data_IF_984619295047
#
_entry.id   IF_984619295047
#
_cell.length_a   1.000
_cell.length_b   1.000
_cell.length_c   1.000
_cell.angle_alpha   90.00
_cell.angle_beta   90.00
_cell.angle_gamma   90.00
#
_symmetry.space_group_name_H-M   'P 1'
#
loop_
_entity.id
_entity.type
_entity.pdbx_description
1 polymer ?
#
# COMPACT_ATOMS: atom_id res chain seq x y z
N UNK A 1 9.61 26.11 -17.58
CA UNK A 1 8.89 24.91 -17.07
C UNK A 1 9.18 23.56 -17.97
N UNK A 2 9.91 22.84 -16.57
CA UNK A 2 9.95 21.56 -17.62
C UNK A 2 9.09 20.78 -17.96
N UNK A 3 9.19 20.17 -19.30
CA UNK A 3 7.85 19.52 -19.93
C UNK A 3 7.76 18.06 -19.14
N UNK A 4 6.68 17.90 -18.74
CA UNK A 4 6.16 16.66 -17.94
C UNK A 4 6.55 15.51 -18.66
N UNK A 5 7.14 14.00 -17.97
CA UNK A 5 7.48 13.15 -18.87
C UNK A 5 6.73 12.22 -18.92
N UNK A 6 7.04 11.65 -20.43
CA UNK A 6 6.25 10.67 -20.61
C UNK A 6 6.22 9.24 -20.34
N UNK A 7 5.53 8.17 -20.55
CA UNK A 7 5.13 6.50 -20.02
C UNK A 7 7.05 6.10 -20.38
N UNK A 8 7.05 6.30 -21.98
CA UNK A 8 8.44 6.06 -22.22
C UNK A 8 10.12 6.65 -21.51
N UNK A 9 9.85 7.84 -21.32
CA UNK A 9 11.21 8.61 -21.01
C UNK A 9 10.86 8.06 -19.30
N UNK A 10 9.78 7.65 -18.77
CA UNK A 10 9.78 7.39 -17.26
C UNK A 10 10.04 5.50 -17.40
N UNK A 11 9.49 4.98 -18.37
CA UNK A 11 10.48 3.09 -18.35
C UNK A 11 12.03 3.32 -18.69
N UNK A 12 12.30 4.17 -19.60
CA UNK A 12 13.27 4.80 -19.79
C UNK A 12 14.48 4.44 -18.41
N UNK A 13 14.11 5.76 -17.85
CA UNK A 13 14.69 6.22 -16.33
C UNK A 13 14.63 4.91 -15.33
N UNK A 14 13.64 4.49 -15.26
CA UNK A 14 13.75 2.91 -14.45
C UNK A 14 14.59 1.95 -14.87
N UNK A 15 15.35 1.60 -15.93
CA UNK A 15 16.35 0.90 -16.25
C UNK A 15 17.64 1.45 -15.69
N UNK A 16 17.97 2.50 -15.50
CA UNK A 16 19.24 3.02 -14.84
C UNK A 16 19.38 3.62 -13.51
N UNK A 17 18.12 3.43 -12.78
CA UNK A 17 17.90 3.22 -11.17
C UNK A 17 18.95 2.50 -10.44
N UNK A 18 20.00 3.39 -9.55
CA UNK A 18 20.56 2.23 -8.85
C UNK A 18 19.76 2.37 -7.26
N UNK A 19 19.60 0.73 -6.78
CA UNK A 19 18.63 1.03 -5.34
C UNK A 19 19.99 1.37 -4.73
N UNK A 20 21.05 1.22 -4.93
CA UNK A 20 21.90 1.53 -3.93
C UNK A 20 22.13 2.97 -3.64
N UNK A 21 22.11 3.35 -4.13
CA UNK A 21 21.97 5.16 -4.52
C UNK A 21 20.11 5.26 -3.81
N UNK A 22 20.40 5.12 -2.64
CA UNK A 22 19.22 5.24 -2.00
C UNK A 22 18.17 6.45 -2.03
N UNK A 23 18.92 7.74 -1.81
CA UNK A 23 18.42 8.95 -1.41
C UNK A 23 18.23 9.94 -3.30
N UNK A 24 19.30 9.53 -3.82
CA UNK A 24 18.63 9.69 -5.21
C UNK A 24 17.60 9.02 -5.62
N UNK A 25 17.70 7.64 -5.64
CA UNK A 25 16.70 6.80 -6.59
C UNK A 25 15.29 7.16 -5.90
N UNK A 26 15.20 7.03 -4.45
CA UNK A 26 14.08 7.95 -3.99
C UNK A 26 13.64 9.65 -4.65
N UNK A 27 14.46 9.64 -4.77
CA UNK A 27 13.96 11.52 -4.96
C UNK A 27 13.91 11.44 -6.96
N UNK A 28 14.43 10.87 -7.33
CA UNK A 28 14.21 10.35 -8.74
C UNK A 28 12.80 10.16 -9.21
N UNK A 29 12.18 8.68 -8.01
CA UNK A 29 11.17 8.07 -8.14
C UNK A 29 10.21 8.98 -7.66
N UNK A 30 10.27 9.91 -6.78
CA UNK A 30 9.16 10.63 -6.50
C UNK A 30 9.24 11.77 -7.44
N UNK A 31 9.82 12.40 -7.99
CA UNK A 31 9.66 13.39 -9.08
C UNK A 31 9.19 12.72 -10.25
N UNK A 32 9.41 11.79 -10.89
CA UNK A 32 9.06 11.05 -12.00
C UNK A 32 7.50 10.77 -11.80
N UNK A 33 7.35 9.93 -10.74
CA UNK A 33 5.66 10.00 -10.35
C UNK A 33 4.87 10.66 -10.19
N UNK A 34 5.13 11.59 -9.65
CA UNK A 34 4.43 12.86 -9.48
C UNK A 34 4.42 13.52 -11.21
N UNK A 35 5.40 13.71 -12.30
CA UNK A 35 5.52 14.11 -12.84
C UNK A 35 4.68 13.19 -14.17
N UNK A 36 4.44 11.93 -14.20
CA UNK A 36 3.67 10.91 -14.69
C UNK A 36 2.16 10.90 -14.39
N UNK A 37 1.70 11.28 -13.49
CA UNK A 37 0.38 11.57 -12.33
C UNK A 37 -0.03 13.31 -13.78
N UNK A 38 0.71 14.16 -13.38
CA UNK A 38 0.38 15.60 -14.36
C UNK A 38 0.71 15.12 -15.57
N UNK A 39 1.54 14.63 -16.42
CA UNK A 39 1.50 13.94 -17.73
C UNK A 39 0.22 13.44 -17.99
N UNK A 40 -0.42 13.25 -17.51
CA UNK A 40 -2.05 11.82 -17.49
C UNK A 40 -1.89 10.96 -18.84
N UNK A 41 -0.86 10.31 -18.57
CA UNK A 41 -0.76 9.42 -20.39
C UNK A 41 -1.91 8.33 -20.18
N UNK A 42 -1.94 7.60 -21.09
CA UNK A 42 -3.24 6.93 -21.27
C UNK A 42 -2.88 5.61 -20.42
N UNK A 43 -3.97 5.33 -19.44
CA UNK A 43 -4.57 4.36 -18.15
C UNK A 43 -3.56 3.06 -18.48
N UNK A 44 -3.53 2.65 -19.51
CA UNK A 44 -2.35 1.24 -20.01
C UNK A 44 -0.60 2.02 -19.85
N UNK A 45 -0.29 2.72 -20.47
CA UNK A 45 0.81 3.36 -20.34
C UNK A 45 1.45 3.78 -18.57
N UNK A 46 0.11 4.38 -17.90
CA UNK A 46 0.82 4.56 -16.67
C UNK A 46 0.66 3.42 -15.79
N UNK A 47 -0.34 2.31 -16.33
CA UNK A 47 0.16 0.85 -15.54
C UNK A 47 1.40 0.26 -15.47
N UNK A 48 1.81 0.64 -17.00
CA UNK A 48 3.03 -0.27 -17.07
C UNK A 48 4.03 0.64 -16.25
N UNK A 49 3.97 1.77 -16.60
CA UNK A 49 5.02 2.33 -15.28
C UNK A 49 5.15 1.82 -13.85
N UNK A 50 3.88 2.31 -13.08
CA UNK A 50 3.75 1.99 -12.18
C UNK A 50 4.20 0.46 -11.63
N UNK A 51 3.86 -0.72 -12.85
CA UNK A 51 3.70 -1.70 -11.87
C UNK A 51 5.79 -2.04 -12.17
N UNK A 52 6.55 -1.35 -13.20
CA UNK A 52 8.10 -1.17 -13.58
C UNK A 52 8.65 -0.80 -11.85
N UNK A 53 7.99 0.22 -11.77
CA UNK A 53 8.49 0.85 -10.40
C UNK A 53 8.69 0.17 -8.95
N UNK A 54 7.46 -0.60 -9.00
CA UNK A 54 7.63 -1.50 -7.80
C UNK A 54 8.83 -2.01 -7.04
N UNK A 55 9.76 -2.60 -7.90
CA UNK A 55 10.25 -3.07 -7.34
C UNK A 55 11.74 -2.22 -6.76
N UNK A 56 12.52 -1.63 -7.70
CA UNK A 56 13.26 -0.31 -6.70
C UNK A 56 12.67 0.73 -5.85
N UNK A 57 11.37 0.39 -6.12
CA UNK A 57 10.78 1.46 -4.97
C UNK A 57 10.42 1.16 -3.57
N UNK A 58 10.32 -0.45 -3.74
CA UNK A 58 9.97 -1.26 -2.58
C UNK A 58 11.60 -1.42 -1.38
N UNK A 59 12.35 -1.77 -2.47
CA UNK A 59 14.07 -1.70 -2.25
C UNK A 59 14.53 -0.20 -1.23
N UNK A 60 14.48 0.73 -2.05
CA UNK A 60 14.50 1.64 -1.55
C UNK A 60 13.77 2.13 -0.24
N UNK A 61 12.54 2.17 -0.27
CA UNK A 61 11.51 2.89 1.13
C UNK A 61 12.51 1.82 2.16
N UNK A 62 12.49 0.45 1.98
CA UNK A 62 13.09 -0.36 3.30
C UNK A 62 13.98 0.16 4.09
N UNK A 63 15.04 0.23 3.10
CA UNK A 63 16.40 1.08 3.56
C UNK A 63 16.21 2.69 4.10
N UNK A 64 15.30 3.32 3.60
CA UNK A 64 15.14 4.57 4.01
C UNK A 64 14.45 3.89 5.43
N UNK A 65 13.11 3.29 5.76
CA UNK A 65 12.79 3.51 6.75
C UNK A 65 13.25 3.04 8.05
N UNK A 66 14.75 2.30 7.54
CA UNK A 66 15.65 1.75 8.64
C UNK A 66 16.11 2.97 9.37
N UNK A 67 15.87 3.87 8.75
CA UNK A 67 16.68 5.52 9.83
C UNK A 67 15.53 5.83 10.95
N UNK A 68 14.10 5.29 10.60
CA UNK A 68 13.17 5.90 11.41
C UNK A 68 12.54 4.88 12.34
N UNK A 69 12.51 3.44 12.16
CA UNK A 69 12.39 2.05 12.82
C UNK A 69 13.02 1.77 14.32
N UNK A 70 14.24 2.46 14.73
CA UNK A 70 14.72 2.09 15.79
C UNK A 70 15.07 3.65 16.69
N UNK A 71 14.35 4.55 15.97
CA UNK A 71 15.26 5.90 16.99
C UNK A 71 14.18 6.64 17.67
N UNK A 72 14.47 7.58 18.27
CA UNK A 72 13.34 9.06 18.86
C UNK A 72 12.44 9.52 17.35
N UNK A 73 11.44 10.08 17.25
CA UNK A 73 10.93 11.16 16.12
C UNK A 73 10.54 12.17 17.10
N UNK A 74 11.50 13.20 16.86
CA UNK A 74 11.38 14.71 17.35
C UNK A 74 10.75 15.31 16.19
N UNK A 75 9.75 16.29 16.08
CA UNK A 75 9.16 16.48 15.45
C UNK A 75 9.90 17.62 13.90
N UNK A 76 10.96 17.83 14.16
CA UNK A 76 12.11 18.36 13.53
C UNK A 76 13.11 17.41 12.80
N UNK A 77 13.51 16.26 13.37
CA UNK A 77 14.42 15.57 13.39
C UNK A 77 14.49 15.00 11.64
N UNK A 78 15.31 14.74 11.26
CA UNK A 78 15.77 13.85 9.83
C UNK A 78 14.47 12.66 9.58
N UNK A 79 14.63 11.48 11.08
CA UNK A 79 13.96 10.55 10.81
C UNK A 79 12.57 11.35 10.27
N UNK A 80 11.64 12.42 10.92
CA UNK A 80 10.48 12.40 10.96
C UNK A 80 10.15 12.92 9.43
N UNK A 81 11.20 13.76 8.96
CA UNK A 81 11.19 13.90 7.21
C UNK A 81 10.84 12.88 6.49
N UNK A 82 12.07 11.91 6.77
CA UNK A 82 12.28 10.29 6.11
C UNK A 82 10.81 10.11 6.07
N UNK A 83 10.41 9.91 7.17
CA UNK A 83 9.05 9.09 7.78
C UNK A 83 7.97 9.60 6.41
N UNK A 84 7.75 11.04 6.61
CA UNK A 84 6.85 11.42 5.76
C UNK A 84 7.11 11.20 4.34
N UNK A 85 8.56 11.49 4.02
CA UNK A 85 9.11 11.45 2.65
C UNK A 85 8.13 10.11 1.59
N UNK A 86 8.55 8.56 3.01
CA UNK A 86 8.19 7.44 2.79
C UNK A 86 6.79 7.30 2.62
N UNK A 87 6.28 7.65 3.24
CA UNK A 87 4.59 7.92 3.36
C UNK A 87 3.81 8.34 2.02
N UNK A 88 4.75 9.42 1.63
CA UNK A 88 4.12 10.21 0.71
C UNK A 88 4.46 9.44 -0.79
N UNK A 89 5.57 9.03 -0.95
CA UNK A 89 5.67 7.89 -1.98
C UNK A 89 4.58 7.07 -1.90
N UNK A 90 4.05 5.87 -0.67
CA UNK A 90 3.43 4.86 -0.63
C UNK A 90 1.39 5.58 -1.27
N UNK A 91 1.52 7.12 -0.52
CA UNK A 91 0.75 7.80 -1.23
C UNK A 91 -0.07 7.65 -2.32
N UNK A 92 1.64 8.11 -3.53
CA UNK A 92 1.45 8.75 -5.10
C UNK A 92 0.99 7.85 -5.53
N UNK A 93 1.59 5.88 -5.07
CA UNK A 93 1.46 5.03 -5.55
C UNK A 93 0.38 4.53 -5.71
N UNK A 94 -0.78 4.90 -4.61
CA UNK A 94 -2.20 4.81 -4.44
C UNK A 94 -3.25 5.18 -5.18
N UNK A 95 -2.45 6.47 -4.96
CA UNK A 95 -3.23 7.43 -6.00
C UNK A 95 -3.22 7.89 -7.70
N UNK A 96 -2.46 6.93 -8.03
CA UNK A 96 -2.12 6.31 -9.49
C UNK A 96 -2.69 5.26 -9.40
N UNK A 97 -2.56 4.53 -8.94
CA UNK A 97 -3.54 3.09 -8.93
C UNK A 97 -4.94 3.76 -9.46
N UNK A 98 -5.46 4.12 -8.68
CA UNK A 98 -7.00 4.67 -8.20
C UNK A 98 -6.91 5.62 -10.26
N UNK A 99 -6.12 6.58 -10.00
CA UNK A 99 -6.30 7.24 -11.39
C UNK A 99 -6.36 6.32 -12.20
N UNK A 100 -5.50 5.51 -12.46
CA UNK A 100 -6.27 4.28 -13.19
C UNK A 100 -7.12 3.91 -13.73
N UNK A 101 -7.47 3.20 -12.79
CA UNK A 101 -8.44 2.39 -12.33
C UNK A 101 -9.88 3.41 -13.02
N UNK A 102 -10.10 4.54 -12.26
CA UNK A 102 -11.26 5.30 -13.32
C UNK A 102 -10.96 6.08 -14.43
N UNK A 103 -9.83 6.23 -14.70
CA UNK A 103 -9.76 6.30 -16.01
C UNK A 103 -9.75 5.37 -17.20
N UNK A 104 -9.72 4.40 -16.41
CA UNK A 104 -9.63 2.54 -17.04
C UNK A 104 -10.82 1.93 -17.17
N UNK A 105 -12.30 2.64 -16.58
CA UNK A 105 -13.54 1.73 -16.49
C UNK A 105 -13.85 1.67 -17.81
N UNK A 106 -13.70 2.59 -19.18
CA UNK A 106 -13.82 2.40 -20.82
C UNK A 106 -12.64 1.70 -21.81
N UNK A 107 -11.88 1.26 -21.04
CA UNK A 107 -10.20 0.97 -21.85
C UNK A 107 -10.60 -0.56 -21.21
N UNK A 108 -11.09 -1.55 -22.62
CA UNK A 108 -11.43 -3.17 -23.07
C UNK A 108 -9.73 -3.89 -21.75
N UNK A 109 -8.16 -2.78 -22.76
CA UNK A 109 -6.89 -3.84 -22.33
C UNK A 109 -7.15 -4.00 -20.97
N UNK A 110 -7.95 -3.03 -19.92
CA UNK A 110 -7.94 -3.06 -18.60
C UNK A 110 -8.40 -3.49 -17.47
N UNK A 111 -9.68 -4.37 -18.59
CA UNK A 111 -11.20 -5.26 -17.58
C UNK A 111 -10.40 -6.57 -17.07
N UNK A 112 -9.09 -7.46 -17.55
CA UNK A 112 -8.69 -8.05 -16.94
C UNK A 112 -7.74 -7.39 -15.75
N UNK A 113 -7.50 -6.20 -15.52
CA UNK A 113 -6.33 -5.51 -14.52
C UNK A 113 -7.36 -5.13 -13.39
N UNK A 114 -8.29 -5.53 -13.90
CA UNK A 114 -9.54 -4.94 -12.48
C UNK A 114 -8.99 -5.40 -11.01
N UNK A 115 -8.73 -6.97 -11.03
CA UNK A 115 -8.55 -7.42 -9.61
C UNK A 115 -7.09 -7.07 -9.02
N UNK A 116 -6.42 -6.74 -10.04
CA UNK A 116 -4.75 -5.98 -9.94
C UNK A 116 -4.70 -4.41 -9.24
N UNK A 117 -5.69 -3.67 -9.84
CA UNK A 117 -5.53 -2.45 -9.61
C UNK A 117 -6.11 -2.56 -7.99
N UNK A 118 -7.38 -3.11 -7.69
CA UNK A 118 -8.21 -3.35 -6.56
C UNK A 118 -6.86 -3.89 -5.45
N UNK A 119 -6.54 -4.64 -5.54
CA UNK A 119 -5.07 -5.41 -4.56
C UNK A 119 -4.18 -4.50 -4.69
N UNK A 120 -3.94 -3.89 -5.46
CA UNK A 120 -2.27 -2.70 -5.42
C UNK A 120 -2.90 -1.32 -4.86
N UNK A 121 -3.87 -1.20 -4.69
CA UNK A 121 -4.58 0.19 -4.03
C UNK A 121 -4.92 -0.03 -2.50
N UNK A 122 -5.25 -1.05 -2.18
CA UNK A 122 -5.24 -1.85 -0.74
C UNK A 122 -4.26 -1.80 -0.37
N UNK A 123 -3.42 -2.31 -1.02
CA UNK A 123 -1.81 -2.77 -0.35
C UNK A 123 -0.93 -1.21 -0.62
N UNK A 124 -0.85 -0.32 -0.92
CA UNK A 124 -0.47 0.74 -0.73
C UNK A 124 -1.09 1.90 0.51
N UNK A 125 -2.53 1.28 0.26
CA UNK A 125 -3.17 2.25 1.64
C UNK A 125 -2.59 1.75 3.06
N UNK A 126 -2.31 0.53 2.93
CA UNK A 126 -2.00 -0.81 3.97
C UNK A 126 -0.38 -0.39 4.77
N UNK A 127 0.30 0.37 3.28
CA UNK A 127 1.94 0.05 3.48
C UNK A 127 2.26 1.46 4.22
N UNK A 128 1.08 2.33 3.58
CA UNK A 128 1.43 3.88 4.43
C UNK A 128 0.89 3.89 5.99
N UNK A 129 -0.01 3.04 6.14
CA UNK A 129 -0.55 2.80 7.92
C UNK A 129 0.80 2.06 8.71
N UNK A 130 1.37 1.09 7.72
CA UNK A 130 2.51 0.46 8.50
C UNK A 130 3.94 1.22 8.82
N UNK A 131 4.35 2.14 8.18
CA UNK A 131 5.39 2.92 8.58
C UNK A 131 5.59 3.49 9.39
N UNK A 132 4.08 4.47 10.03
CA UNK A 132 3.73 4.74 11.12
C UNK A 132 3.57 3.93 12.12
N UNK A 133 3.40 2.31 12.50
CA UNK A 133 3.79 1.32 13.14
C UNK A 133 5.16 0.73 13.35
N UNK A 134 6.12 1.25 12.56
CA UNK A 134 7.25 0.88 12.33
C UNK A 134 7.88 1.79 13.07
N UNK A 135 7.54 2.96 12.69
CA UNK A 135 7.57 4.57 13.54
C UNK A 135 7.24 4.67 15.08
N UNK A 136 7.21 4.09 15.46
CA UNK A 136 5.96 3.93 16.65
C UNK A 136 5.14 4.79 16.97
N UNK A 137 4.54 5.05 15.43
CA UNK A 137 3.36 6.40 16.11
C UNK A 137 2.05 6.14 15.66
N UNK A 138 0.99 7.03 16.49
CA UNK A 138 -0.12 7.20 15.84
C UNK A 138 -0.41 7.47 14.61
N UNK A 139 -1.51 6.51 14.17
CA UNK A 139 -1.73 6.41 12.64
C UNK A 139 -2.32 7.84 12.05
N UNK A 140 -2.24 8.69 11.40
CA UNK A 140 -3.00 9.67 11.08
C UNK A 140 -4.05 9.78 10.88
N UNK A 141 -4.98 10.40 11.36
CA UNK A 141 -6.69 10.72 11.17
C UNK A 141 -6.62 10.03 9.25
N UNK A 142 -7.58 9.95 9.07
CA UNK A 142 -7.83 9.27 8.08
C UNK A 142 -7.20 8.19 6.66
N UNK A 143 -6.29 7.28 7.13
CA UNK A 143 -5.29 6.05 6.21
C UNK A 143 -6.05 4.89 6.64
N UNK A 144 -6.67 4.67 8.16
CA UNK A 144 -7.81 3.64 8.15
C UNK A 144 -8.97 3.49 7.02
N UNK A 145 -9.74 4.75 7.16
CA UNK A 145 -10.99 5.11 5.49
C UNK A 145 -10.85 4.47 4.59
N UNK A 146 -9.26 5.57 4.58
CA UNK A 146 -8.58 5.00 2.87
C UNK A 146 -8.18 3.77 2.63
N UNK A 147 -7.68 2.77 3.78
CA UNK A 147 -8.21 1.12 3.38
C UNK A 147 -9.03 0.64 3.31
N UNK A 148 -10.23 0.93 4.09
CA UNK A 148 -11.84 0.61 4.49
C UNK A 148 -12.40 1.00 2.93
N UNK A 149 -12.24 1.97 2.22
CA UNK A 149 -13.15 2.72 1.53
C UNK A 149 -12.17 1.65 0.22
N UNK A 150 -11.26 1.07 -0.08
CA UNK A 150 -10.40 0.53 -1.06
C UNK A 150 -11.00 -0.75 -1.01
N UNK A 151 -11.42 -1.46 0.26
CA UNK A 151 -11.95 -2.80 -0.26
C UNK A 151 -13.23 -2.57 -0.30
N UNK A 152 -14.16 -1.71 0.13
CA UNK A 152 -15.81 -1.63 -0.06
C UNK A 152 -15.83 -1.35 -1.64
N UNK A 153 -14.74 -0.87 -2.35
CA UNK A 153 -14.75 -0.71 -3.92
C UNK A 153 -14.76 -1.51 -4.34
N UNK A 154 -13.31 -3.04 -3.96
CA UNK A 154 -13.13 -4.23 -4.32
C UNK A 154 -14.76 -4.92 -4.59
N UNK A 155 -15.08 -5.15 -2.92
CA UNK A 155 -16.15 -5.52 -2.77
C UNK A 155 -17.44 -5.74 -3.61
N UNK A 156 -17.82 -3.69 -4.03
CA UNK A 156 -19.13 -3.40 -5.16
C UNK A 156 -18.65 -3.67 -5.98
N UNK A 157 -17.19 -3.65 -6.59
CA UNK A 157 -16.67 -4.43 -8.06
C UNK A 157 -17.08 -6.20 -9.01
N UNK A 158 -17.33 -7.04 -7.03
CA UNK A 158 -16.96 -7.95 -7.62
C UNK A 158 -15.70 -8.80 -7.55
N UNK A 159 -14.41 -7.82 -7.33
CA UNK A 159 -13.27 -8.39 -7.50
C UNK A 159 -12.66 -8.39 -6.12
N UNK A 160 -12.79 -8.21 -5.28
CA UNK A 160 -12.14 -8.66 -3.89
C UNK A 160 -11.55 -9.70 -3.74
N UNK A 161 -11.88 -10.80 -3.91
CA UNK A 161 -11.32 -12.60 -3.97
C UNK A 161 -11.03 -12.94 -5.06
N UNK A 162 -10.77 -12.09 -6.28
CA UNK A 162 -10.12 -12.55 -7.12
C UNK A 162 -8.58 -12.12 -7.31
N UNK A 163 -7.36 -13.25 -6.63
CA UNK A 163 -6.01 -13.04 -7.00
C UNK A 163 -5.24 -12.34 -8.24
N UNK A 164 -4.38 -11.46 -7.81
CA UNK A 164 -4.11 -11.02 -9.17
C UNK A 164 -2.48 -11.22 -8.55
N UNK A 165 -1.63 -11.37 -9.73
CA UNK A 165 -0.19 -12.18 -9.90
C UNK A 165 0.20 -10.79 -8.84
N UNK A 166 1.47 -11.38 -8.34
CA UNK A 166 2.45 -10.23 -6.88
C UNK A 166 3.67 -10.86 -6.88
N UNK A 167 4.21 -10.55 -7.69
CA UNK A 167 5.81 -11.31 -7.20
C UNK A 167 6.58 -11.05 -6.13
N UNK A 168 6.13 -9.81 -5.28
CA UNK A 168 6.63 -9.24 -4.19
C UNK A 168 5.95 -9.45 -2.87
N UNK A 169 4.79 -10.41 -2.88
CA UNK A 169 4.15 -11.15 -2.22
C UNK A 169 4.82 -12.63 -2.42
N UNK A 170 6.35 -12.66 -1.70
CA UNK A 170 6.75 -13.65 -1.65
C UNK A 170 6.01 -15.29 -1.54
N UNK A 171 5.29 -15.72 -1.08
CA UNK A 171 4.79 -16.47 -0.70
C UNK A 171 3.96 -17.01 -1.76
N UNK A 172 3.29 -16.65 -2.22
CA UNK A 172 2.32 -17.13 -3.28
C UNK A 172 2.39 -16.80 -4.35
N UNK A 173 3.02 -15.60 -4.66
CA UNK A 173 3.19 -15.01 -6.06
C UNK A 173 2.00 -14.26 -6.62
N UNK A 174 0.62 -13.96 -5.32
CA UNK A 174 -0.28 -13.58 -6.09
C UNK A 174 -0.73 -13.26 -4.67
N UNK A 175 -1.90 -12.27 -4.43
CA UNK A 175 -2.60 -12.16 -3.71
C UNK A 175 -3.91 -10.88 -4.26
N UNK A 176 -5.11 -11.25 -3.47
CA UNK A 176 -6.32 -10.39 -3.72
C UNK A 176 -6.49 -9.96 -3.25
N UNK A 177 -7.26 -8.11 -3.02
CA UNK A 177 -7.50 -7.29 -2.17
C UNK A 177 -8.46 -7.47 -1.23
N UNK A 178 -8.92 -8.59 -0.68
CA UNK A 178 -9.52 -8.74 0.77
C UNK A 178 -8.32 -9.35 1.44
N UNK A 179 -7.70 -10.42 1.06
CA UNK A 179 -6.17 -10.88 1.34
C UNK A 179 -5.20 -9.65 2.23
N UNK A 180 -5.09 -8.99 0.72
CA UNK A 180 -4.42 -7.77 1.55
C UNK A 180 -4.92 -6.46 2.22
N UNK A 181 -6.45 -6.58 2.64
CA UNK A 181 -6.81 -5.81 3.61
C UNK A 181 -7.35 -6.45 4.83
N UNK A 182 -7.27 -7.96 4.50
CA UNK A 182 -7.01 -8.60 6.05
C UNK A 182 -5.89 -8.53 6.53
N UNK A 183 -4.38 -8.95 5.82
CA UNK A 183 -3.18 -8.82 6.13
C UNK A 183 -2.98 -7.10 6.84
N UNK A 184 -3.32 -6.16 6.32
CA UNK A 184 -3.63 -4.90 7.25
C UNK A 184 -4.11 -5.19 8.55
N UNK A 185 -5.48 -5.44 8.40
CA UNK A 185 -5.74 -5.75 9.56
C UNK A 185 -5.32 -6.67 11.15
N UNK A 186 -4.45 -7.71 10.27
CA UNK A 186 -3.57 -8.90 11.02
C UNK A 186 -2.92 -8.08 11.83
N UNK A 187 -2.04 -7.41 11.08
CA UNK A 187 -0.84 -6.28 11.59
C UNK A 187 -1.40 -5.46 12.45
N UNK A 188 -2.51 -4.56 12.47
CA UNK A 188 -2.98 -3.89 14.07
C UNK A 188 -3.14 -4.70 15.16
N UNK A 189 -4.27 -5.78 14.88
CA UNK A 189 -4.15 -6.92 15.60
C UNK A 189 -3.16 -7.43 16.59
N UNK A 190 -1.93 -7.60 16.24
CA UNK A 190 -0.84 -8.41 16.88
C UNK A 190 -0.20 -7.12 17.47
N UNK A 191 -0.51 -5.78 17.76
CA UNK A 191 0.12 -5.37 18.50
C UNK A 191 1.11 -4.28 18.09
N UNK A 192 1.35 -3.48 17.02
CA UNK A 192 2.42 -3.18 16.74
C UNK A 192 3.23 -2.39 17.16
N UNK A 193 2.93 -1.18 18.26
CA UNK A 193 3.67 -0.07 18.52
C UNK A 193 4.39 -0.68 19.02
N UNK A 194 4.57 -1.70 20.03
CA UNK A 194 5.25 -1.93 20.79
C UNK A 194 6.74 -3.37 20.18
N UNK A 195 6.64 -3.22 19.20
CA UNK A 195 7.63 -4.59 18.74
C UNK A 195 8.76 -3.56 18.07
N UNK A 196 9.85 -4.38 18.39
CA UNK A 196 11.46 -3.87 17.40
C UNK A 196 10.83 -4.27 16.03
N UNK A 197 11.68 -3.64 15.17
CA UNK A 197 11.89 -3.77 13.80
C UNK A 197 11.81 -4.89 12.89
N UNK A 198 12.80 -5.52 13.63
CA UNK A 198 12.92 -7.34 13.02
C UNK A 198 11.33 -8.04 13.73
N UNK A 199 10.90 -7.68 14.77
CA UNK A 199 9.43 -8.31 15.34
C UNK A 199 8.30 -7.67 14.29
N UNK A 200 7.99 -6.44 14.07
CA UNK A 200 6.95 -6.00 12.82
C UNK A 200 7.50 -6.57 11.84
N UNK A 201 8.65 -6.59 10.88
CA UNK A 201 9.18 -7.47 10.11
C UNK A 201 8.25 -8.92 10.00
N UNK A 202 8.46 -9.31 10.82
CA UNK A 202 7.64 -10.62 10.82
C UNK A 202 6.40 -10.68 11.03
N UNK A 203 5.83 -9.52 12.25
CA UNK A 203 4.17 -9.89 11.62
C UNK A 203 3.77 -9.35 10.38
N UNK A 204 4.69 -8.63 9.48
CA UNK A 204 4.10 -7.98 8.14
C UNK A 204 3.69 -9.75 7.72
N UNK A 205 5.29 -9.91 7.45
CA UNK A 205 5.53 -11.20 6.77
C UNK A 205 4.39 -12.52 7.39
N UNK A 206 4.12 -12.46 8.19
CA UNK A 206 2.95 -13.51 8.74
C UNK A 206 1.88 -13.11 8.48
N UNK A 207 1.32 -12.21 8.63
CA UNK A 207 0.10 -11.63 8.31
C UNK A 207 -0.70 -11.65 6.61
N UNK A 208 0.81 -11.37 6.12
CA UNK A 208 0.47 -11.90 4.84
C UNK A 208 0.09 -13.62 4.43
N UNK A 209 1.32 -13.67 4.64
CA UNK A 209 1.17 -15.29 4.83
C UNK A 209 -0.19 -16.36 5.46
N UNK A 210 -0.56 -15.85 6.20
CA UNK A 210 -1.98 -16.44 6.88
C UNK A 210 -3.31 -15.59 6.56
N UNK A 211 -3.18 -14.30 5.86
CA UNK A 211 -4.44 -13.92 4.95
C UNK A 211 -5.47 -14.68 4.54
N UNK A 212 -4.98 -15.80 3.34
CA UNK A 212 -5.41 -16.53 2.82
C UNK A 212 -6.43 -17.32 3.62
N UNK A 213 -6.11 -17.61 5.08
CA UNK A 213 -6.56 -18.83 5.94
C UNK A 213 -7.77 -17.89 6.38
N UNK A 214 -7.69 -16.86 6.36
CA UNK A 214 -9.10 -15.65 6.73
C UNK A 214 -10.60 -15.32 6.19
N UNK A 215 -11.56 -15.84 6.67
CA UNK A 215 -12.65 -14.80 6.04
C UNK A 215 -13.13 -13.66 7.00
N UNK A 216 -13.84 -12.34 5.75
CA UNK A 216 -14.30 -11.41 6.52
C UNK A 216 -15.90 -11.78 6.27
N UNK A 217 -16.55 -12.30 7.81
CA UNK A 217 -17.48 -12.25 7.63
C UNK A 217 -18.35 -10.74 7.45
N UNK A 218 -19.66 -10.82 7.17
CA UNK A 218 -20.36 -9.76 6.77
C UNK A 218 -21.67 -9.76 8.40
N UNK A 219 -22.19 -8.61 8.85
CA UNK A 219 -23.15 -8.47 9.86
C UNK A 219 -22.16 -9.29 11.43
N UNK A 220 -22.67 -8.99 12.24
CA UNK A 220 -22.58 -8.93 13.86
C UNK A 220 -23.56 -10.38 14.22
N UNK A 221 -24.63 -11.03 13.53
CA UNK A 221 -25.53 -12.21 14.12
C UNK A 221 -24.61 -13.48 14.26
N UNK A 222 -24.85 -13.71 15.41
CA UNK A 222 -24.17 -14.85 15.84
C UNK A 222 -21.98 -15.01 16.22
N UNK A 223 -22.21 -14.10 16.04
CA UNK A 223 -20.65 -13.62 16.51
C UNK A 223 -20.30 -14.02 18.38
N UNK A 224 -19.04 -14.77 17.98
CA UNK A 224 -18.70 -14.89 19.60
C UNK A 224 -18.34 -13.76 20.34
N UNK A 225 -18.55 -14.28 22.01
CA UNK A 225 -17.71 -12.64 22.65
C UNK A 225 -16.57 -12.23 22.20
N UNK A 226 -15.50 -13.40 21.72
CA UNK A 226 -14.36 -12.75 21.41
C UNK A 226 -13.93 -12.36 20.24
N UNK A 227 -15.19 -12.22 19.12
CA UNK A 227 -14.85 -11.97 17.76
C UNK A 227 -15.03 -10.70 18.08
N UNK A 228 -13.73 -10.04 16.90
CA UNK A 228 -13.32 -8.93 16.52
C UNK A 228 -14.36 -8.22 15.33
N UNK A 229 -14.37 -6.94 14.98
CA UNK A 229 -15.43 -6.35 13.85
C UNK A 229 -14.74 -4.86 13.79
N UNK A 230 -15.12 -4.57 12.65
CA UNK A 230 -15.29 -3.18 11.90
C UNK A 230 -16.59 -2.54 11.24
N UNK A 231 -16.46 -1.34 11.81
CA UNK A 231 -17.31 -0.37 10.39
C UNK A 231 -16.35 -0.03 9.15
N UNK A 232 -16.84 -0.14 8.16
CA UNK A 232 -16.29 0.64 7.46
C UNK A 232 -15.87 1.82 6.50
N UNK A 233 -16.78 2.67 7.42
CA UNK A 233 -17.00 3.79 7.58
C UNK A 233 -15.99 4.27 8.31
N UNK A 234 -15.50 3.73 9.82
CA UNK A 234 -14.79 4.00 10.92
C UNK A 234 -13.55 4.62 10.40
N UNK A 235 -12.38 4.59 11.39
CA UNK A 235 -10.87 5.27 10.94
C UNK A 235 -10.20 4.50 11.87
N UNK A 236 -9.88 3.18 12.70
CA UNK A 236 -9.19 2.46 12.97
C UNK A 236 -9.05 1.07 12.18
N UNK A 237 -8.36 0.25 13.01
CA UNK A 237 -8.11 -1.36 12.52
C UNK A 237 -9.81 -2.21 13.49
N UNK A 238 -9.24 -3.44 13.54
CA UNK A 238 -10.25 -4.13 14.21
C UNK A 238 -10.45 -3.51 15.39
N UNK A 239 -11.88 -3.98 16.31
CA UNK A 239 -12.36 -3.74 17.55
C UNK A 239 -13.19 -5.00 17.94
N UNK A 240 -13.00 -5.32 19.50
CA UNK A 240 -14.32 -6.43 20.08
C UNK A 240 -15.39 -5.75 19.80
N UNK A 241 -16.16 -7.24 19.28
CA UNK A 241 -17.56 -7.04 19.11
C UNK A 241 -18.65 -7.00 20.60
N UNK A 242 -18.11 -7.08 21.11
CA UNK A 242 -18.71 -7.70 22.64
C UNK A 242 -17.96 -6.32 23.49
N UNK A 243 -17.52 -5.79 23.14
CA UNK A 243 -17.10 -4.32 23.68
C UNK A 243 -18.10 -3.13 24.21
#
# INVERSE_FOLDING_TARGET
MTTPPTAAACLDALTHLNPLNVNETHATLSSMLDGLQRSDPPPVEHLQVLEAARLPLELVQEELAKRYAAHPLPPDSTENRTLHQVVELWQVMRKSYISVAHRGDLVPALDDQRALLAQRRIAYASLSIWEYYRAHRMVPQGLWREVHHSYAIAERQGVAALRAPDPLVSTWNAQSAAEAFIAALLVELANPYGRSKREFDWICRWARHFAPYCELIRGSEGAKETAYGLDLSSDHGLRPVAA
#
